data_IF_540896499305
#
_entry.id   IF_540896499305
#
_cell.length_a   1.000
_cell.length_b   1.000
_cell.length_c   1.000
_cell.angle_alpha   90.00
_cell.angle_beta   90.00
_cell.angle_gamma   90.00
#
_symmetry.space_group_name_H-M   'P 1'
#
loop_
_entity.id
_entity.type
_entity.pdbx_description
1 polymer ?
#
# COMPACT_ATOMS: atom_id res chain seq x y z
N UNK A 1 24.77 -19.03 -5.23
CA UNK A 1 23.32 -17.98 -5.37
C UNK A 1 22.95 -18.21 -4.42
N UNK A 2 22.36 -16.91 -3.26
CA UNK A 2 21.84 -16.55 -2.37
C UNK A 2 20.19 -16.66 -2.46
N UNK A 3 19.95 -17.87 -1.56
CA UNK A 3 18.59 -18.42 -1.63
C UNK A 3 17.66 -17.44 -0.83
N UNK A 4 16.59 -16.49 -1.82
CA UNK A 4 15.54 -15.71 -1.68
C UNK A 4 14.59 -16.26 -0.45
N UNK A 5 14.76 -15.32 1.08
CA UNK A 5 14.04 -16.08 2.21
C UNK A 5 12.51 -15.49 1.61
N UNK A 6 11.38 -16.50 1.66
CA UNK A 6 9.95 -16.24 1.80
C UNK A 6 9.78 -14.84 2.44
N UNK A 7 10.70 -14.28 3.37
CA UNK A 7 10.39 -12.42 3.92
C UNK A 7 10.95 -11.31 2.55
N UNK A 8 11.94 -12.03 2.45
CA UNK A 8 12.20 -10.88 1.09
C UNK A 8 11.62 -11.03 -0.37
N UNK A 9 10.82 -12.04 -0.40
CA UNK A 9 9.81 -11.75 -1.18
C UNK A 9 8.76 -11.31 -0.85
N UNK A 10 8.50 -11.37 -0.16
CA UNK A 10 7.27 -10.63 0.74
C UNK A 10 7.12 -8.90 0.71
N UNK A 11 8.54 -8.36 1.13
CA UNK A 11 9.00 -7.22 1.05
C UNK A 11 9.00 -6.89 -0.60
N UNK A 12 9.93 -7.67 -1.67
CA UNK A 12 9.55 -7.03 -2.70
C UNK A 12 7.64 -6.69 -3.26
N UNK A 13 6.93 -7.81 -3.05
CA UNK A 13 5.68 -7.55 -3.52
C UNK A 13 5.03 -6.57 -2.82
N UNK A 14 5.19 -6.07 -1.85
CA UNK A 14 4.94 -5.33 -1.15
C UNK A 14 5.23 -3.73 -1.52
N UNK A 15 6.63 -3.96 -1.60
CA UNK A 15 7.44 -2.33 -2.11
C UNK A 15 6.62 -1.67 -3.16
N UNK A 16 6.38 -3.00 -4.50
CA UNK A 16 6.08 -2.70 -5.30
C UNK A 16 4.41 -2.07 -5.74
N UNK A 17 3.61 -3.26 -4.69
CA UNK A 17 2.45 -3.04 -4.51
C UNK A 17 2.29 -1.76 -3.89
N UNK A 18 2.65 -1.09 -3.31
CA UNK A 18 2.55 0.25 -2.04
C UNK A 18 3.21 1.55 -3.45
N UNK A 19 3.94 1.72 -4.33
CA UNK A 19 4.51 2.66 -4.79
C UNK A 19 3.46 2.20 -6.03
N UNK A 20 3.23 1.40 -6.64
CA UNK A 20 2.04 1.20 -7.50
C UNK A 20 0.59 2.01 -6.99
N UNK A 21 0.17 1.60 -5.56
CA UNK A 21 -0.95 1.82 -4.72
C UNK A 21 -1.07 3.72 -4.23
N UNK A 22 0.28 3.65 -4.43
CA UNK A 22 0.97 5.86 -3.90
C UNK A 22 0.40 6.79 -4.90
N UNK A 23 0.96 5.39 -5.80
CA UNK A 23 1.34 6.71 -7.35
C UNK A 23 -0.29 6.79 -7.93
N UNK A 24 -1.05 5.59 -8.04
CA UNK A 24 -2.58 5.74 -8.19
C UNK A 24 -3.58 7.31 -7.68
N UNK A 25 -3.28 6.47 -5.88
CA UNK A 25 -3.46 7.46 -4.82
C UNK A 25 -3.25 9.13 -5.26
N UNK A 26 -2.25 9.31 -5.49
CA UNK A 26 -1.33 10.52 -5.81
C UNK A 26 -2.52 11.28 -7.17
N UNK A 27 -2.48 10.37 -8.25
CA UNK A 27 -3.52 11.27 -9.32
C UNK A 27 -4.93 11.13 -8.92
N UNK A 28 -5.12 10.24 -7.89
CA UNK A 28 -6.87 10.74 -7.10
C UNK A 28 -6.72 11.81 -6.51
N UNK A 29 -5.76 11.99 -5.81
CA UNK A 29 -5.73 13.33 -4.65
C UNK A 29 -5.87 14.49 -5.83
N UNK A 30 -4.89 14.34 -6.97
CA UNK A 30 -4.79 15.42 -7.93
C UNK A 30 -6.28 15.80 -8.33
N UNK A 31 -7.21 14.64 -8.85
CA UNK A 31 -8.77 14.73 -9.16
C UNK A 31 -9.24 15.32 -8.52
N UNK A 32 -9.18 14.92 -7.01
CA UNK A 32 -9.89 15.65 -5.95
C UNK A 32 -9.83 16.79 -5.77
N UNK A 33 -8.34 17.16 -5.45
CA UNK A 33 -8.15 18.87 -5.61
C UNK A 33 -8.48 19.74 -6.62
N UNK A 34 -9.07 19.07 -7.98
CA UNK A 34 -9.48 19.63 -9.12
C UNK A 34 -11.21 20.17 -8.65
N UNK A 35 -11.92 18.86 -8.14
CA UNK A 35 -13.30 19.02 -8.05
C UNK A 35 -12.98 20.01 -6.89
N UNK A 36 -12.24 20.09 -6.05
CA UNK A 36 -12.76 20.93 -4.95
C UNK A 36 -12.50 22.12 -5.55
N UNK A 37 -11.70 22.70 -6.15
CA UNK A 37 -11.08 23.80 -6.87
C UNK A 37 -12.28 24.91 -7.82
N UNK A 38 -13.04 23.49 -8.62
CA UNK A 38 -14.04 24.18 -9.40
C UNK A 38 -15.09 24.23 -8.29
N UNK A 39 -15.65 23.52 -7.15
CA UNK A 39 -16.54 23.46 -6.49
C UNK A 39 -16.68 24.94 -5.62
N UNK A 40 -14.98 25.15 -5.03
CA UNK A 40 -15.26 26.14 -4.35
C UNK A 40 -15.23 27.63 -5.55
N UNK A 41 -15.13 27.95 -6.71
CA UNK A 41 -14.97 28.74 -7.50
C UNK A 41 -13.86 29.36 -7.60
N UNK A 42 -12.66 28.54 -7.29
CA UNK A 42 -11.12 28.89 -6.91
C UNK A 42 -10.54 28.88 -8.44
N UNK A 43 -9.25 29.63 -8.86
CA UNK A 43 -8.88 30.23 -9.88
C UNK A 43 -8.18 28.46 -10.09
N UNK A 44 -8.23 27.49 -11.27
CA UNK A 44 -7.73 26.47 -11.44
C UNK A 44 -6.41 26.50 -12.23
N UNK A 45 -5.48 27.26 -11.40
CA UNK A 45 -3.85 26.92 -12.08
C UNK A 45 -3.58 25.10 -12.19
N UNK A 46 -3.15 25.33 -13.38
CA UNK A 46 -2.05 23.41 -13.84
C UNK A 46 -1.43 23.99 -13.51
N UNK A 47 -0.37 23.38 -12.61
CA UNK A 47 1.19 23.46 -12.22
C UNK A 47 1.64 21.64 -12.44
N UNK A 48 2.48 22.22 -13.82
CA UNK A 48 3.02 20.48 -13.99
C UNK A 48 4.21 20.14 -13.04
N UNK A 49 4.74 20.81 -12.17
CA UNK A 49 5.42 20.41 -11.11
C UNK A 49 4.81 20.83 -9.63
N UNK A 50 3.61 20.82 -9.84
CA UNK A 50 2.58 20.40 -8.11
C UNK A 50 2.38 19.38 -8.56
N UNK A 51 1.88 19.47 -9.45
CA UNK A 51 1.50 17.60 -9.96
C UNK A 51 2.40 16.60 -9.65
N UNK A 52 3.72 16.88 -10.35
CA UNK A 52 4.54 16.18 -10.15
C UNK A 52 4.51 15.78 -8.54
N UNK A 53 5.00 17.06 -7.77
CA UNK A 53 4.69 17.15 -6.21
C UNK A 53 4.09 16.08 -5.57
N UNK A 54 2.94 16.26 -5.96
CA UNK A 54 1.57 15.42 -5.44
C UNK A 54 1.74 13.80 -5.73
N UNK A 55 2.26 13.51 -6.71
CA UNK A 55 2.76 11.89 -7.04
C UNK A 55 3.57 11.48 -6.23
N UNK A 56 4.74 12.74 -6.28
CA UNK A 56 5.51 12.26 -5.46
C UNK A 56 5.17 11.58 -3.85
N UNK A 57 4.98 12.63 -3.34
CA UNK A 57 3.84 12.70 -2.00
C UNK A 57 3.67 11.22 -1.89
N UNK A 58 2.53 11.03 -2.99
CA UNK A 58 1.97 10.00 -2.76
C UNK A 58 2.69 8.68 -3.06
N UNK A 59 3.51 8.81 -3.71
CA UNK A 59 4.71 7.40 -3.86
C UNK A 59 4.91 7.00 -2.52
N UNK A 60 5.92 8.44 -2.43
CA UNK A 60 6.36 8.44 -0.17
C UNK A 60 5.83 8.10 0.42
N UNK A 61 4.33 8.33 0.19
CA UNK A 61 3.50 7.94 1.61
C UNK A 61 2.65 6.96 1.59
N UNK A 62 2.67 5.97 0.37
CA UNK A 62 2.20 4.64 -0.33
C UNK A 62 2.93 3.78 -0.28
N UNK A 63 4.48 4.04 -0.21
CA UNK A 63 5.49 3.11 -0.20
C UNK A 63 5.78 2.98 1.41
N UNK A 64 5.39 4.36 2.69
CA UNK A 64 5.95 4.13 3.81
C UNK A 64 4.47 3.50 5.01
N UNK A 65 2.93 3.31 4.12
CA UNK A 65 2.31 3.08 4.37
C UNK A 65 2.17 1.33 3.90
N UNK A 66 2.21 1.39 3.11
CA UNK A 66 2.84 0.04 2.25
C UNK A 66 3.62 -1.26 3.03
N UNK A 67 4.79 -0.25 3.06
CA UNK A 67 6.04 -0.99 4.06
C UNK A 67 5.82 -1.67 5.28
N UNK A 68 5.22 -0.44 6.28
CA UNK A 68 4.97 -0.94 7.61
C UNK A 68 3.34 -2.29 7.53
N UNK A 69 2.42 -1.93 6.76
CA UNK A 69 1.87 -2.96 6.25
C UNK A 69 2.19 -4.67 5.93
N UNK A 70 3.57 -4.31 5.35
CA UNK A 70 3.70 -5.73 4.64
C UNK A 70 4.94 -6.00 5.95
N UNK A 71 5.81 -5.26 6.98
CA UNK A 71 6.55 -5.47 7.66
C UNK A 71 5.60 -6.03 8.93
N UNK A 72 3.99 -5.63 9.31
CA UNK A 72 3.14 -6.07 9.93
C UNK A 72 2.97 -7.74 9.94
N UNK A 73 2.46 -7.84 8.21
CA UNK A 73 2.44 -8.83 7.97
C UNK A 73 3.51 -10.22 7.99
N UNK A 74 4.44 -9.77 7.62
CA UNK A 74 5.79 -10.53 8.04
C UNK A 74 5.89 -11.05 9.02
N UNK A 75 6.27 -10.22 10.36
CA UNK A 75 6.10 -10.41 11.55
C UNK A 75 4.94 -11.48 12.24
N UNK A 76 3.40 -11.09 11.86
CA UNK A 76 2.50 -11.81 12.34
C UNK A 76 2.83 -13.29 11.84
N UNK A 77 3.20 -13.68 10.41
CA UNK A 77 3.09 -14.58 9.32
C UNK A 77 4.21 -15.47 10.35
N UNK A 78 5.27 -14.85 10.75
CA UNK A 78 6.27 -15.67 11.65
C UNK A 78 5.69 -16.84 12.63
N UNK A 79 4.70 -16.14 13.40
CA UNK A 79 3.73 -16.60 14.33
C UNK A 79 3.32 -18.35 13.51
N UNK A 80 3.67 -19.12 13.83
CA UNK A 80 3.29 -20.51 13.01
C UNK A 80 1.42 -20.65 13.36
N UNK A 81 0.74 -20.18 14.31
CA UNK A 81 -0.50 -20.35 14.74
C UNK A 81 -1.02 -19.27 13.72
N UNK A 82 -1.00 -18.03 14.09
CA UNK A 82 -1.62 -16.64 13.52
C UNK A 82 -1.71 -16.84 12.30
N UNK A 83 -0.50 -17.07 11.12
CA UNK A 83 -0.68 -17.64 10.02
C UNK A 83 -2.12 -17.97 9.16
N UNK A 84 -2.60 -18.98 9.92
CA UNK A 84 -3.73 -19.55 9.19
C UNK A 84 -4.77 -19.01 9.26
N UNK A 85 -4.97 -17.76 9.99
CA UNK A 85 -6.20 -16.86 10.20
C UNK A 85 -5.67 -15.54 9.39
N UNK A 86 -4.43 -14.89 8.68
CA UNK A 86 -4.05 -14.28 8.09
C UNK A 86 -4.96 -14.35 6.56
N UNK A 87 -5.90 -13.03 6.36
CA UNK A 87 -7.10 -12.82 5.20
C UNK A 87 -5.65 -13.03 4.11
N UNK A 88 -6.43 -13.44 3.16
CA UNK A 88 -5.86 -13.12 1.49
C UNK A 88 -5.24 -11.25 1.39
N UNK A 89 -4.80 -11.40 0.62
CA UNK A 89 -3.93 -9.81 0.13
C UNK A 89 -5.16 -8.80 -0.08
N UNK A 90 -6.31 -9.22 -0.85
CA UNK A 90 -7.06 -8.32 -1.17
C UNK A 90 -7.93 -8.31 0.05
N UNK A 91 -8.48 -8.96 1.21
CA UNK A 91 -9.37 -8.88 2.32
C UNK A 91 -8.31 -8.22 3.36
N UNK A 92 -7.13 -8.27 3.19
CA UNK A 92 -6.12 -7.11 3.97
C UNK A 92 -5.92 -5.82 3.35
N UNK A 93 -5.79 -5.58 2.03
CA UNK A 93 -6.21 -4.26 1.20
C UNK A 93 -7.39 -3.78 1.90
N UNK A 94 -8.53 -4.36 1.88
CA UNK A 94 -10.18 -3.90 2.85
C UNK A 94 -10.02 -3.65 3.72
N UNK A 95 -9.65 -4.62 4.21
CA UNK A 95 -9.56 -3.61 5.82
C UNK A 95 -8.76 -2.55 6.19
N UNK A 96 -7.05 -2.80 5.39
CA UNK A 96 -6.42 -1.61 5.80
C UNK A 96 -6.32 -0.32 5.45
N UNK A 97 -7.46 -0.27 4.50
CA UNK A 97 -8.09 1.28 3.96
C UNK A 97 -9.12 2.22 5.18
N UNK A 98 -10.18 1.13 5.90
CA UNK A 98 -10.66 1.83 6.97
C UNK A 98 -9.91 1.80 8.44
N UNK A 99 -8.95 0.88 8.29
CA UNK A 99 -7.76 1.57 9.58
C UNK A 99 -7.13 2.57 9.45
N UNK A 100 -6.90 2.69 8.03
CA UNK A 100 -5.99 3.60 7.70
C UNK A 100 -6.62 5.31 7.54
N UNK A 101 -8.16 5.35 7.36
CA UNK A 101 -8.82 6.65 7.11
C UNK A 101 -9.17 6.90 8.90
N UNK A 102 -9.67 5.32 9.49
CA UNK A 102 -9.31 6.11 10.95
C UNK A 102 -8.23 6.54 11.90
N UNK A 103 -7.23 6.05 11.45
CA UNK A 103 -5.73 6.26 12.38
C UNK A 103 -5.41 7.66 11.42
N UNK A 104 -5.39 7.50 10.46
CA UNK A 104 -4.72 9.07 10.02
C UNK A 104 -5.57 10.10 9.18
N UNK A 105 -6.99 9.56 8.51
CA UNK A 105 -7.84 10.18 7.67
C UNK A 105 -8.53 10.80 8.99
N UNK A 106 -9.24 10.25 10.10
CA UNK A 106 -9.69 10.99 11.00
C UNK A 106 -9.72 12.05 11.74
N UNK A 107 -7.73 11.70 12.27
CA UNK A 107 -7.33 12.57 13.26
C UNK A 107 -7.18 14.22 11.90
N UNK A 108 -6.64 14.11 10.74
CA UNK A 108 -6.44 14.76 9.68
C UNK A 108 -7.73 15.62 9.67
N UNK A 109 -8.91 14.89 9.71
CA UNK A 109 -10.03 15.81 9.17
C UNK A 109 -10.73 16.82 10.10
N UNK A 110 -10.31 16.22 11.44
CA UNK A 110 -11.30 17.15 12.81
C UNK A 110 -10.01 17.75 13.43
N UNK A 111 -8.91 17.72 12.71
CA UNK A 111 -7.80 18.40 13.45
C UNK A 111 -7.39 20.02 13.75
N UNK A 112 -7.83 20.62 14.39
CA UNK A 112 -7.76 21.91 14.27
C UNK A 112 -6.35 23.01 14.09
N UNK A 113 -5.21 22.28 14.58
CA UNK A 113 -3.92 22.51 14.68
C UNK A 113 -3.50 22.38 13.01
N UNK A 114 -3.82 21.41 11.73
CA UNK A 114 -3.60 21.13 10.63
C UNK A 114 -4.29 21.79 10.06
N UNK A 115 -4.79 23.26 10.03
CA UNK A 115 -6.11 23.43 8.69
C UNK A 115 -5.44 23.19 7.45
N UNK A 116 -6.14 21.83 6.54
CA UNK A 116 -5.33 21.83 5.49
C UNK A 116 -6.85 22.59 4.56
N UNK A 117 -6.44 23.67 3.59
CA UNK A 117 -6.67 24.38 3.27
C UNK A 117 -7.88 23.23 2.07
N UNK A 118 -7.63 22.28 1.02
CA UNK A 118 -8.01 21.63 0.05
C UNK A 118 -9.27 20.61 0.88
N UNK A 119 -9.50 21.05 2.27
CA UNK A 119 -10.59 20.05 3.16
C UNK A 119 -11.76 21.33 3.36
N UNK A 120 -11.13 22.08 3.85
CA UNK A 120 -11.79 23.69 4.79
C UNK A 120 -12.90 24.41 3.21
N UNK A 121 -12.16 23.97 2.55
CA UNK A 121 -13.17 25.33 1.15
C UNK A 121 -13.98 24.79 0.90
N UNK A 122 -14.76 25.14 0.09
CA UNK A 122 -15.83 24.68 -0.49
C UNK A 122 -17.07 24.25 0.20
N UNK A 123 -17.19 22.91 -0.38
CA UNK A 123 -18.23 22.24 0.74
C UNK A 123 -17.29 20.63 1.53
N UNK A 124 -16.96 21.39 2.89
CA UNK A 124 -16.26 20.72 3.94
C UNK A 124 -16.43 19.17 3.79
N UNK A 125 -17.71 18.90 4.12
CA UNK A 125 -18.30 17.13 4.10
C UNK A 125 -17.84 16.53 2.71
N UNK A 126 -18.00 17.31 1.52
CA UNK A 126 -17.98 16.81 0.48
C UNK A 126 -16.15 16.10 0.35
N UNK A 127 -15.57 17.12 0.86
CA UNK A 127 -14.02 17.35 0.18
C UNK A 127 -13.16 16.10 0.97
N UNK A 128 -14.06 16.08 2.73
CA UNK A 128 -13.45 14.50 3.46
C UNK A 128 -13.88 13.68 3.43
N UNK A 129 -15.13 13.78 2.54
CA UNK A 129 -15.98 12.42 2.06
C UNK A 129 -15.10 11.59 0.90
N UNK A 130 -14.53 12.73 -0.02
CA UNK A 130 -13.76 12.46 -1.30
C UNK A 130 -11.98 11.49 -0.79
N UNK A 131 -11.33 12.57 0.00
CA UNK A 131 -10.48 12.21 0.60
C UNK A 131 -10.56 10.67 1.20
N UNK A 132 -11.66 10.21 1.83
CA UNK A 132 -11.86 9.31 3.00
C UNK A 132 -12.06 8.40 2.21
N UNK A 133 -13.13 8.24 0.90
CA UNK A 133 -12.63 7.20 -0.09
C UNK A 133 -11.57 7.02 -0.48
N UNK A 134 -10.97 8.07 -1.00
CA UNK A 134 -9.40 7.80 -1.75
C UNK A 134 -8.78 7.00 -0.80
N UNK A 135 -8.76 7.60 0.50
CA UNK A 135 -7.71 6.19 1.48
C UNK A 135 -8.59 5.03 1.22
N UNK A 136 -9.48 4.52 1.14
CA UNK A 136 -10.44 2.94 1.57
C UNK A 136 -9.95 2.25 0.03
N UNK A 137 -9.92 3.30 -1.20
CA UNK A 137 -9.50 2.96 -2.52
C UNK A 137 -8.31 3.12 -2.25
N UNK A 138 -6.93 3.69 -1.81
CA UNK A 138 -6.01 3.35 -1.73
C UNK A 138 -5.51 1.49 -1.03
N UNK A 139 -5.97 1.09 0.53
CA UNK A 139 -6.01 0.11 0.40
C UNK A 139 -6.52 -1.28 -0.44
N UNK A 140 -7.62 -0.82 -0.95
CA UNK A 140 -7.90 -1.97 -1.73
C UNK A 140 -7.13 -1.67 -3.08
N UNK A 141 -7.01 -1.05 -3.72
CA UNK A 141 -5.64 -1.13 -5.06
C UNK A 141 -4.13 -2.23 -4.53
N UNK A 142 -3.64 -1.31 -2.84
CA UNK A 142 -2.41 -2.14 -2.47
C UNK A 142 -2.62 -3.57 -2.36
N UNK A 143 -3.98 -4.04 -1.83
CA UNK A 143 -3.71 -5.43 -1.70
C UNK A 143 -4.27 -5.99 -3.28
N UNK A 144 -4.89 -5.46 -3.78
CA UNK A 144 -5.00 -6.31 -5.73
C UNK A 144 -3.69 -6.13 -6.11
N UNK A 145 -3.27 -4.95 -6.17
CA UNK A 145 -1.34 -4.85 -6.52
C UNK A 145 -0.69 -5.96 -6.03
N UNK A 146 -0.75 -6.63 -4.78
CA UNK A 146 0.13 -7.52 -4.06
C UNK A 146 -0.42 -8.92 -4.71
N UNK A 147 -1.75 -9.00 -4.71
CA UNK A 147 -2.15 -10.25 -5.09
C UNK A 147 -1.43 -10.48 -6.20
N UNK A 148 -1.37 -9.43 -7.51
CA UNK A 148 -1.31 -9.62 -8.74
C UNK A 148 0.35 -9.57 -8.81
N UNK A 149 1.30 -8.71 -8.08
CA UNK A 149 2.80 -9.25 -7.51
C UNK A 149 3.21 -10.53 -7.58
N UNK A 150 2.51 -10.95 -6.41
CA UNK A 150 2.61 -12.33 -6.19
C UNK A 150 2.49 -13.79 -7.10
N UNK A 151 1.61 -13.31 -8.01
CA UNK A 151 0.96 -14.08 -9.02
C UNK A 151 2.03 -14.18 -10.43
N UNK A 152 2.50 -13.18 -10.89
CA UNK A 152 3.41 -12.45 -11.89
C UNK A 152 4.75 -12.97 -11.37
N UNK A 153 4.95 -12.33 -10.04
CA UNK A 153 6.82 -12.19 -9.83
C UNK A 153 6.94 -14.30 -10.01
N UNK A 154 8.32 -14.62 -10.53
CA UNK A 154 8.66 -15.80 -10.23
C UNK A 154 9.00 -16.25 -9.48
N UNK A 155 8.68 -17.32 -8.72
CA UNK A 155 8.68 -18.04 -7.44
C UNK A 155 10.50 -18.75 -8.07
N UNK A 156 11.47 -18.43 -7.34
CA UNK A 156 12.68 -18.83 -7.32
C UNK A 156 12.48 -20.81 -6.94
N UNK A 157 12.87 -21.49 -7.60
CA UNK A 157 12.64 -22.87 -6.88
C UNK A 157 13.50 -23.31 -6.02
N UNK A 158 12.73 -23.86 -4.97
CA UNK A 158 13.57 -24.15 -3.56
C UNK A 158 14.07 -24.94 -4.32
N UNK A 159 15.87 -24.68 -4.10
CA UNK A 159 16.60 -26.16 -3.91
C UNK A 159 16.22 -27.33 -3.08
N UNK A 160 15.69 -27.98 -3.97
CA UNK A 160 15.04 -29.55 -3.19
C UNK A 160 16.80 -29.90 -3.18
N UNK A 161 16.97 -29.87 -1.48
CA UNK A 161 18.39 -30.46 -0.99
C UNK A 161 18.42 -32.02 -1.38
N UNK A 162 18.12 -32.03 -2.19
CA UNK A 162 18.49 -34.03 -2.57
C UNK A 162 19.82 -33.95 -3.81
N UNK A 163 20.63 -34.25 -2.81
CA UNK A 163 21.77 -35.15 -3.10
C UNK A 163 22.72 -35.06 -2.04
N UNK A 164 22.14 -35.78 -0.76
CA UNK A 164 23.08 -36.61 0.17
C UNK A 164 23.32 -37.98 -0.52
N UNK A 165 24.54 -37.92 -1.06
CA UNK A 165 24.42 -39.52 -1.70
C UNK A 165 24.52 -40.71 -0.33
N UNK A 166 23.38 -41.26 -0.41
CA UNK A 166 23.26 -42.59 0.36
C UNK A 166 24.43 -43.15 0.65
N UNK A 167 25.89 -43.17 1.83
CA UNK A 167 26.74 -43.87 1.65
C UNK A 167 26.72 -45.36 0.77
N UNK A 168 27.21 -45.54 0.52
CA UNK A 168 26.99 -47.13 -0.22
C UNK A 168 27.42 -48.36 0.98
N UNK A 169 26.29 -48.77 1.11
CA UNK A 169 26.94 -50.08 2.16
C UNK A 169 27.79 -50.97 2.04
N UNK A 170 28.80 -50.73 2.75
CA UNK A 170 29.91 -51.61 1.87
C UNK A 170 31.12 -51.86 1.63
N UNK A 171 31.59 -50.34 1.43
CA UNK A 171 33.25 -50.27 1.42
C UNK A 171 34.37 -50.53 3.06
N UNK A 172 34.11 -51.14 3.53
CA UNK A 172 35.08 -51.55 4.84
C UNK A 172 35.84 -52.95 4.58
#
# INVERSE_FOLDING_TARGET
MAQETIPERMFGVGALASVTAGFVAGIGARVIMRVVAVTSHMPTQFSIGGTLVILLNGIFFGFGVGFLITFITVVVSSYAKARKYLPGPVWRGLICGPLLLLIFGLPLFFSSSFPNPDISFGIPLLNKSMFGALIIIYGLILGVAEKTYDHYLPRKPTSTRTDIPTPIPGEE
#
